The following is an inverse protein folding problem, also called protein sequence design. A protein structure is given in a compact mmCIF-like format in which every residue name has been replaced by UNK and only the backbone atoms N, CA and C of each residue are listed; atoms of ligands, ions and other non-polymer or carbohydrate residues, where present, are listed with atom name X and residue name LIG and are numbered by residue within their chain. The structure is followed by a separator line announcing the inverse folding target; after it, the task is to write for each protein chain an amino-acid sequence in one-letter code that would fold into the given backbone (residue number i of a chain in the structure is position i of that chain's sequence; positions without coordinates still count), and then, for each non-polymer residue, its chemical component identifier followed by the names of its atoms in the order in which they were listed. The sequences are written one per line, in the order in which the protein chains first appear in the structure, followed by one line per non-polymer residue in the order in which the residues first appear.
data_IF_921135071067
#
_entry.id   IF_921135071067
#
_cell.length_a   1.000
_cell.length_b   1.000
_cell.length_c   1.000
_cell.angle_alpha   90.00
_cell.angle_beta   90.00
_cell.angle_gamma   90.00
#
_symmetry.space_group_name_H-M   'P 1'
#
loop_
_entity.id
_entity.type
_entity.pdbx_description
1 polymer ?
#
# COMPACT_ATOMS: atom_id res chain seq x y z
N UNK A 1 11.36 -10.86 -14.85
CA UNK A 1 11.16 -9.62 -15.91
C UNK A 1 9.40 -10.05 -16.50
N UNK A 2 8.34 -10.12 -15.82
CA UNK A 2 6.76 -10.69 -16.69
C UNK A 2 6.29 -9.44 -17.04
N UNK A 3 6.30 -9.33 -18.07
CA UNK A 3 4.65 -8.79 -18.53
C UNK A 3 5.15 -7.37 -18.99
N UNK A 4 6.85 -6.65 -18.51
CA UNK A 4 6.74 -5.11 -18.89
C UNK A 4 6.49 -4.94 -20.66
N UNK A 5 6.20 -3.82 -20.52
CA UNK A 5 5.92 -2.82 -21.86
C UNK A 5 7.45 -2.23 -21.99
N UNK A 6 8.37 -2.29 -21.95
CA UNK A 6 9.52 -1.50 -22.15
C UNK A 6 9.60 -0.48 -21.04
N UNK A 7 8.56 -0.06 -20.34
CA UNK A 7 8.58 1.37 -19.70
C UNK A 7 8.33 1.31 -17.90
N UNK A 8 9.58 1.28 -16.93
CA UNK A 8 9.10 1.38 -15.45
C UNK A 8 9.16 2.24 -15.03
N UNK A 9 8.00 2.76 -14.74
CA UNK A 9 7.51 3.83 -13.77
C UNK A 9 7.67 3.26 -12.29
N UNK A 10 8.26 3.79 -11.60
CA UNK A 10 8.00 3.48 -10.26
C UNK A 10 6.44 4.13 -9.35
N UNK A 11 5.59 3.93 -9.73
CA UNK A 11 4.11 4.30 -9.37
C UNK A 11 3.32 4.40 -8.19
N UNK A 12 4.52 3.67 -7.13
CA UNK A 12 3.95 3.40 -5.93
C UNK A 12 5.13 2.96 -5.13
N UNK A 13 5.84 2.79 -5.80
CA UNK A 13 7.06 1.87 -4.42
C UNK A 13 8.37 3.33 -4.04
N UNK A 14 8.65 3.28 -3.08
CA UNK A 14 9.92 3.69 -2.26
C UNK A 14 9.43 5.74 -2.89
N UNK A 15 8.17 6.06 -3.12
CA UNK A 15 8.11 7.07 -4.02
C UNK A 15 8.42 8.21 -2.45
N UNK A 16 7.86 7.58 -1.17
CA UNK A 16 8.63 8.52 0.00
C UNK A 16 9.89 9.42 0.10
N UNK A 17 10.90 8.94 -0.55
CA UNK A 17 11.96 9.50 -1.16
C UNK A 17 11.60 10.97 -1.71
N UNK A 18 11.10 11.14 -2.41
CA UNK A 18 10.50 12.21 -3.18
C UNK A 18 9.87 13.34 -1.95
N UNK A 19 9.20 13.21 -0.99
CA UNK A 19 8.78 14.60 -0.10
C UNK A 19 9.83 14.94 0.71
N UNK A 20 10.98 14.06 0.77
CA UNK A 20 12.28 14.37 1.59
C UNK A 20 13.16 15.53 0.64
N UNK A 21 13.15 14.74 -0.30
CA UNK A 21 13.94 15.54 -1.62
C UNK A 21 13.82 17.38 -1.33
N UNK A 22 13.32 17.91 -0.71
CA UNK A 22 12.89 19.50 -0.77
C UNK A 22 13.61 19.70 0.54
N UNK A 23 13.85 18.74 1.55
CA UNK A 23 14.71 18.94 2.88
C UNK A 23 15.88 18.80 2.68
N UNK A 24 16.09 17.59 1.73
CA UNK A 24 17.47 16.87 1.60
C UNK A 24 17.74 16.33 0.59
N UNK A 25 18.29 16.75 -0.67
CA UNK A 25 18.13 16.90 -2.08
C UNK A 25 19.26 15.76 -2.38
N UNK A 26 20.40 15.73 -2.09
CA UNK A 26 21.39 14.95 -1.54
C UNK A 26 21.79 14.01 -0.48
N UNK A 27 22.07 13.06 -0.11
CA UNK A 27 22.52 12.29 1.57
C UNK A 27 24.06 13.11 1.54
N UNK A 28 23.98 13.11 2.54
CA UNK A 28 25.43 14.15 3.74
C UNK A 28 26.56 13.72 3.24
N UNK A 29 27.42 14.60 2.88
CA UNK A 29 29.16 14.19 3.27
C UNK A 29 29.51 14.62 4.53
N UNK A 30 30.26 13.81 5.19
CA UNK A 30 30.21 12.58 5.12
C UNK A 30 28.96 11.70 5.28
N UNK A 31 28.84 10.31 4.82
CA UNK A 31 27.75 9.72 4.88
C UNK A 31 27.37 8.99 6.27
N UNK A 32 26.28 9.52 6.99
CA UNK A 32 26.00 9.24 8.63
C UNK A 32 24.79 8.21 8.55
N UNK A 33 25.17 7.27 9.40
CA UNK A 33 24.56 6.54 9.63
C UNK A 33 22.71 6.69 10.14
N UNK A 34 22.98 7.73 10.98
CA UNK A 34 21.53 7.80 10.90
C UNK A 34 20.52 8.90 10.42
N UNK A 35 21.30 9.62 9.19
CA UNK A 35 20.36 10.03 7.82
C UNK A 35 20.23 8.73 7.33
N UNK A 36 20.63 7.56 7.06
CA UNK A 36 20.38 6.21 6.00
C UNK A 36 19.68 5.41 7.01
N UNK A 37 19.23 5.72 8.89
CA UNK A 37 18.44 5.11 9.47
C UNK A 37 17.42 5.66 9.23
N UNK A 38 17.55 7.02 9.37
CA UNK A 38 16.18 8.15 8.91
C UNK A 38 15.46 7.46 7.39
N UNK A 39 16.14 7.54 6.81
CA UNK A 39 15.34 7.45 5.10
C UNK A 39 15.21 6.12 5.52
N UNK A 40 15.72 5.24 5.65
CA UNK A 40 15.10 3.75 5.84
C UNK A 40 13.70 4.01 6.57
N UNK A 41 13.49 4.45 7.34
CA UNK A 41 12.27 4.44 8.46
C UNK A 41 11.39 5.12 7.26
N UNK A 42 11.46 6.74 6.56
CA UNK A 42 10.81 7.11 6.07
C UNK A 42 9.83 6.74 4.82
N UNK A 43 10.89 5.79 4.19
CA UNK A 43 10.55 4.65 2.68
C UNK A 43 10.08 3.48 3.80
N UNK A 44 10.65 2.35 4.45
CA UNK A 44 9.95 1.73 5.45
C UNK A 44 10.00 2.00 6.35
N UNK A 45 8.85 1.98 7.19
CA UNK A 45 7.51 1.12 7.10
C UNK A 45 6.62 2.46 6.65
N UNK A 46 7.17 3.73 6.37
CA UNK A 46 6.09 5.12 6.21
C UNK A 46 5.32 5.02 5.09
N UNK A 47 6.10 4.66 3.99
CA UNK A 47 5.65 5.22 2.65
C UNK A 47 6.26 4.40 1.59
N UNK A 48 6.31 3.27 2.11
CA UNK A 48 6.49 2.47 1.17
C UNK A 48 5.84 1.86 -0.73
N UNK A 49 4.70 1.65 -0.33
CA UNK A 49 3.31 1.69 -1.26
C UNK A 49 2.46 2.34 -0.82
N UNK A 50 1.19 2.82 -2.00
CA UNK A 50 0.08 3.53 -1.10
C UNK A 50 -0.34 2.60 -0.85
N UNK A 51 -0.59 0.75 -0.79
CA UNK A 51 -1.31 -0.13 0.32
C UNK A 51 -0.08 -0.44 1.30
N UNK A 52 1.03 -0.07 1.48
CA UNK A 52 1.68 -0.69 2.73
C UNK A 52 2.75 0.50 2.73
N UNK A 53 2.01 0.86 3.82
CA UNK A 53 2.15 1.94 5.10
C UNK A 53 1.17 2.55 5.92
N UNK A 54 1.61 3.66 6.36
CA UNK A 54 0.84 4.44 6.98
C UNK A 54 -0.19 5.04 6.14
N UNK A 55 0.22 5.82 5.16
CA UNK A 55 -1.51 5.90 4.20
C UNK A 55 -2.10 5.10 3.48
N UNK A 56 -1.85 3.58 3.69
CA UNK A 56 -2.51 2.47 3.60
C UNK A 56 -4.00 3.04 3.79
N UNK A 57 -4.31 2.96 4.87
CA UNK A 57 -5.71 3.22 6.10
C UNK A 57 -6.35 4.36 4.83
N UNK A 58 -5.92 5.31 4.56
CA UNK A 58 -6.36 6.58 3.84
C UNK A 58 -6.83 5.96 2.58
N UNK A 59 -6.60 5.25 1.80
CA UNK A 59 -6.58 4.59 0.47
C UNK A 59 -7.56 3.73 0.72
N UNK A 60 -7.80 2.72 1.98
CA UNK A 60 -8.64 1.72 2.36
C UNK A 60 -9.80 2.78 2.99
N UNK A 61 -9.98 3.50 2.99
CA UNK A 61 -11.29 4.65 3.48
C UNK A 61 -12.99 4.13 2.18
N UNK A 62 -12.79 4.44 0.68
CA UNK A 62 -13.56 4.31 0.53
C UNK A 62 -14.56 3.17 0.28
N UNK A 63 -13.31 2.05 0.71
CA UNK A 63 -13.84 0.56 1.21
C UNK A 63 -14.63 0.24 2.44
N UNK A 64 -13.82 1.16 3.40
CA UNK A 64 -14.44 1.21 4.79
C UNK A 64 -15.87 1.95 4.45
N UNK A 65 -16.22 2.61 4.43
CA UNK A 65 -17.06 3.86 4.23
C UNK A 65 -18.32 2.83 3.19
N UNK A 66 -17.85 2.05 2.45
CA UNK A 66 -19.08 1.12 1.65
C UNK A 66 -19.60 0.02 2.52
N UNK A 67 -18.51 -0.65 3.13
CA UNK A 67 -18.82 -1.59 4.60
C UNK A 67 -20.01 -0.75 5.77
N UNK A 68 -19.47 0.38 6.05
CA UNK A 68 -19.71 1.54 6.94
C UNK A 68 -21.62 1.24 6.60
N UNK A 69 -21.70 2.03 5.20
CA UNK A 69 -23.04 1.28 5.04
C UNK A 69 -24.03 0.27 4.41
N UNK A 70 -23.40 -1.01 4.29
CA UNK A 70 -24.00 -1.84 4.43
C UNK A 70 -23.99 -2.78 5.85
N UNK A 71 -23.41 -2.20 6.81
CA UNK A 71 -23.20 -2.58 7.94
C UNK A 71 -24.36 -1.52 8.74
N UNK A 72 -24.56 -0.78 8.33
CA UNK A 72 -25.54 0.44 8.93
C UNK A 72 -24.49 1.55 9.95
N UNK A 73 -23.28 1.29 10.14
CA UNK A 73 -22.46 1.32 10.84
C UNK A 73 -22.06 3.09 10.53
N UNK A 74 -22.02 4.34 11.74
CA UNK A 74 -22.08 5.64 11.89
C UNK A 74 -20.77 6.06 10.75
N UNK A 75 -20.68 6.75 9.72
CA UNK A 75 -19.13 7.35 9.00
C UNK A 75 -18.71 8.21 9.61
N UNK A 76 -19.01 8.79 10.98
CA UNK A 76 -17.90 9.53 11.66
C UNK A 76 -17.15 8.71 12.45
N UNK A 77 -17.57 7.51 13.21
CA UNK A 77 -16.87 6.61 13.94
C UNK A 77 -15.67 5.98 12.78
N UNK A 78 -16.05 5.34 11.70
CA UNK A 78 -15.49 4.83 11.05
C UNK A 78 -14.24 5.94 10.22
N UNK A 79 -14.40 7.28 9.97
CA UNK A 79 -13.26 8.15 10.21
C UNK A 79 -12.88 8.51 11.08
N UNK A 80 -13.15 8.37 12.28
CA UNK A 80 -12.30 8.65 13.64
C UNK A 80 -11.32 7.37 13.86
N UNK A 81 -12.21 6.04 13.30
CA UNK A 81 -11.30 4.78 13.68
C UNK A 81 -10.23 4.80 12.81
N UNK A 82 -10.32 5.04 11.35
CA UNK A 82 -9.33 5.11 10.28
C UNK A 82 -8.29 5.54 10.70
N UNK A 83 -8.63 7.59 10.73
CA UNK A 83 -8.20 8.26 11.41
C UNK A 83 -6.84 7.83 12.29
N UNK A 84 -7.34 7.52 13.53
CA UNK A 84 -6.51 6.96 14.48
C UNK A 84 -5.57 5.34 14.50
N UNK A 85 -6.22 4.73 13.25
CA UNK A 85 -5.28 3.55 12.69
C UNK A 85 -4.33 3.99 12.04
N UNK A 86 -4.33 4.75 11.08
CA UNK A 86 -3.33 5.28 10.11
C UNK A 86 -2.00 6.66 10.63
N UNK A 87 -2.35 6.45 12.09
CA UNK A 87 -1.24 7.56 12.87
C UNK A 87 -1.20 6.61 14.03
N UNK A 88 -1.84 6.10 15.27
CA UNK A 88 -1.25 5.74 16.03
C UNK A 88 -0.68 4.69 16.37
N UNK A 89 -1.12 3.37 15.90
CA UNK A 89 -0.33 2.24 15.31
C UNK A 89 0.90 2.25 14.69
N UNK A 90 0.98 2.96 13.79
CA UNK A 90 2.33 3.20 12.95
C UNK A 90 3.77 3.81 13.95
N UNK A 91 2.85 4.85 14.20
CA UNK A 91 3.91 5.58 15.26
C UNK A 91 4.24 4.56 16.36
N UNK A 92 3.28 3.44 17.29
CA UNK A 92 3.94 2.74 18.01
C UNK A 92 4.52 1.84 17.41
N UNK A 93 4.61 1.25 16.44
CA UNK A 93 5.26 0.35 15.68
C UNK A 93 6.61 0.94 16.08
N UNK A 94 7.16 2.33 15.03
CA UNK A 94 8.25 2.75 15.02
C UNK A 94 9.44 2.93 16.41
N UNK A 95 8.24 3.48 17.01
CA UNK A 95 8.94 3.46 18.89
C UNK A 95 9.07 2.17 19.46
N UNK A 96 8.70 1.75 19.10
CA UNK A 96 8.73 0.07 19.59
C UNK A 96 9.93 -0.88 19.32
N UNK A 97 10.20 -0.63 17.76
CA UNK A 97 11.08 -1.48 16.96
C UNK A 97 12.28 -0.82 17.35
N UNK A 98 12.21 0.97 17.82
CA UNK A 98 13.67 1.56 17.99
C UNK A 98 13.52 1.45 19.20
N UNK A 99 13.10 1.12 20.82
CA UNK A 99 13.62 1.02 21.31
C UNK A 99 13.41 -0.96 22.08
N UNK A 100 13.19 -1.49 21.59
CA UNK A 100 14.20 -2.94 21.32
C UNK A 100 15.26 -3.34 20.63
N UNK A 101 15.30 -2.18 19.33
CA UNK A 101 17.06 -2.03 19.00
C UNK A 101 18.13 -1.93 19.98
N UNK A 102 17.46 -0.67 20.45
CA UNK A 102 18.54 -0.40 21.71
C UNK A 102 18.27 -1.24 23.21
N UNK A 103 17.28 -1.67 23.40
CA UNK A 103 17.26 -2.58 24.86
C UNK A 103 18.03 -3.86 24.07
N UNK A 104 17.69 -4.75 23.26
CA UNK A 104 18.02 -5.94 23.07
C UNK A 104 19.36 -6.06 22.59
N UNK A 105 19.73 -5.08 21.55
CA UNK A 105 20.57 -5.09 20.09
C UNK A 105 20.20 -6.10 18.91
N UNK A 106 20.10 -5.12 17.90
CA UNK A 106 19.57 -5.64 16.44
C UNK A 106 20.04 -7.39 16.32
N UNK A 107 21.72 -7.54 15.83
CA UNK A 107 21.64 -8.93 15.88
C UNK A 107 21.40 -10.02 16.79
N UNK A 108 20.90 -9.33 18.05
CA UNK A 108 20.79 -10.78 18.94
C UNK A 108 19.30 -10.80 19.25
N UNK A 109 18.57 -10.28 17.98
CA UNK A 109 17.41 -10.42 17.53
C UNK A 109 17.16 -11.61 16.88
N UNK A 110 16.34 -12.92 17.50
CA UNK A 110 16.41 -14.00 16.30
C UNK A 110 15.41 -13.62 14.75
N UNK A 111 16.35 -14.02 13.34
CA UNK A 111 15.31 -13.78 12.73
C UNK A 111 15.76 -12.13 12.21
N UNK A 112 16.29 -10.81 12.81
CA UNK A 112 16.88 -10.11 12.31
C UNK A 112 18.52 -10.05 11.71
N UNK A 113 18.26 -10.35 10.50
CA UNK A 113 18.92 -9.41 9.84
C UNK A 113 17.86 -9.15 9.53
N UNK A 114 17.79 -7.24 9.70
CA UNK A 114 16.72 -6.77 9.13
C UNK A 114 16.95 -6.79 7.07
N UNK A 115 16.03 -8.36 6.70
CA UNK A 115 15.99 -8.27 5.54
C UNK A 115 15.40 -7.67 4.39
N UNK A 116 15.19 -6.26 4.77
CA UNK A 116 15.03 -4.74 4.50
C UNK A 116 15.19 -3.66 5.26
N UNK A 117 16.51 -3.60 5.82
CA UNK A 117 16.52 -3.01 6.63
C UNK A 117 17.19 -1.19 6.13
N UNK A 118 17.39 -0.39 7.07
CA UNK A 118 17.61 1.17 6.78
C UNK A 118 19.10 0.79 6.03
N UNK A 119 20.17 0.07 6.25
CA UNK A 119 21.28 0.64 6.28
C UNK A 119 21.64 -0.53 5.03
N UNK A 120 21.14 -1.57 4.95
CA UNK A 120 21.54 -2.84 3.75
C UNK A 120 20.31 -2.73 2.57
N UNK A 121 19.09 -2.04 2.52
CA UNK A 121 18.80 -2.09 1.49
C UNK A 121 18.40 -0.29 1.23
N UNK A 122 18.18 0.23 1.89
CA UNK A 122 17.93 1.80 1.81
C UNK A 122 19.28 2.51 1.60
N UNK A 123 20.37 2.29 1.29
CA UNK A 123 21.56 2.96 1.04
C UNK A 123 21.58 4.25 0.50
N UNK A 124 22.38 5.50 0.64
CA UNK A 124 22.62 6.73 0.07
C UNK A 124 22.36 6.63 -1.28
N UNK A 125 23.21 5.59 -2.19
CA UNK A 125 22.82 5.94 -3.80
C UNK A 125 21.59 5.33 -3.99
N UNK A 126 20.53 3.94 -3.36
CA UNK A 126 19.53 4.25 -3.52
C UNK A 126 18.55 5.48 -2.94
N UNK A 127 18.33 6.14 -2.31
CA UNK A 127 17.43 7.51 -1.70
C UNK A 127 17.96 8.20 -2.86
N UNK A 128 18.98 8.22 -3.15
CA UNK A 128 19.36 9.45 -4.44
C UNK A 128 18.46 9.42 -5.58
N UNK A 129 18.27 8.27 -6.13
CA UNK A 129 18.15 7.82 -7.51
C UNK A 129 16.68 7.57 -7.50
N UNK A 130 15.86 7.73 -6.09
CA UNK A 130 14.70 7.54 -5.76
C UNK A 130 13.73 8.33 -5.66
N UNK A 131 12.38 9.13 -6.43
CA UNK A 131 12.09 8.56 -7.50
C UNK A 131 12.44 9.09 -8.70
N UNK A 132 13.22 9.62 -9.05
CA UNK A 132 14.32 10.43 -9.70
C UNK A 132 15.82 11.00 -8.97
N UNK A 133 16.49 10.89 -9.80
CA UNK A 133 17.76 11.89 -9.54
C UNK A 133 17.43 13.12 -9.71
N UNK A 134 17.61 13.83 -8.79
CA UNK A 134 17.73 15.52 -9.21
C UNK A 134 16.02 15.65 -9.42
N UNK A 135 15.61 16.53 -10.46
CA UNK A 135 14.17 17.04 -10.41
C UNK A 135 13.52 16.35 -10.55
N UNK A 136 12.14 15.94 -9.70
CA UNK A 136 11.50 15.08 -9.71
C UNK A 136 9.89 15.35 -9.67
N UNK A 137 9.55 16.46 -9.35
CA UNK A 137 8.72 17.08 -9.11
C UNK A 137 7.43 16.76 -10.56
N UNK A 138 8.18 17.45 -11.52
CA UNK A 138 7.86 17.74 -13.00
C UNK A 138 6.53 16.47 -13.58
N UNK A 139 7.71 15.32 -13.03
CA UNK A 139 7.35 13.72 -13.71
C UNK A 139 5.54 13.66 -12.70
N UNK A 140 6.05 13.83 -11.32
CA UNK A 140 4.80 14.09 -10.29
C UNK A 140 3.25 14.45 -10.72
N UNK A 141 3.81 15.89 -10.88
CA UNK A 141 2.33 16.91 -11.49
C UNK A 141 1.89 16.25 -13.10
N UNK A 142 2.75 15.71 -13.77
CA UNK A 142 2.53 14.70 -15.42
C UNK A 142 1.48 13.69 -14.66
N UNK A 143 2.24 13.14 -14.23
CA UNK A 143 1.43 12.08 -13.55
C UNK A 143 0.24 11.97 -12.75
N UNK A 144 0.24 13.39 -11.72
CA UNK A 144 -0.75 13.78 -11.33
C UNK A 144 -2.12 14.32 -12.25
N UNK A 145 -1.77 14.90 -13.16
CA UNK A 145 -2.72 15.54 -14.24
C UNK A 145 -2.91 14.27 -15.36
N UNK A 146 -2.44 13.38 -15.39
CA UNK A 146 -2.59 12.26 -16.45
C UNK A 146 -3.88 11.83 -15.42
N UNK A 147 -3.51 11.44 -14.08
CA UNK A 147 -4.60 10.65 -13.67
C UNK A 147 -6.01 11.52 -13.33
N UNK A 148 -5.62 12.69 -13.10
CA UNK A 148 -6.77 13.67 -12.59
C UNK A 148 -7.69 13.74 -14.32
N UNK A 149 -6.90 13.89 -15.36
CA UNK A 149 -7.80 14.21 -17.01
C UNK A 149 -8.22 12.58 -17.25
N UNK A 150 -7.49 11.77 -16.73
CA UNK A 150 -8.31 10.07 -16.99
C UNK A 150 -9.65 10.00 -16.20
N UNK A 151 -9.70 10.58 -14.85
CA UNK A 151 -10.83 10.10 -14.00
C UNK A 151 -11.93 11.04 -14.25
N UNK A 152 -11.57 12.70 -14.93
CA UNK A 152 -12.16 13.69 -15.01
C UNK A 152 -13.29 13.18 -16.70
N UNK A 153 -12.12 13.15 -17.60
CA UNK A 153 -13.07 12.35 -18.76
C UNK A 153 -13.98 10.86 -18.41
N UNK A 154 -13.46 9.92 -17.54
CA UNK A 154 -14.42 8.36 -17.14
C UNK A 154 -15.75 9.35 -16.71
N UNK A 155 -15.60 10.45 -15.49
CA UNK A 155 -16.57 10.57 -14.70
C UNK A 155 -17.51 12.18 -15.73
N UNK A 156 -17.35 12.34 -17.13
CA UNK A 156 -17.73 13.48 -17.62
C UNK A 156 -18.33 12.03 -19.12
N UNK A 157 -17.94 11.54 -19.59
CA UNK A 157 -17.68 10.48 -20.59
C UNK A 157 -18.28 9.16 -20.51
N UNK A 158 -19.81 8.45 -20.41
CA UNK A 158 -20.34 7.52 -20.08
C UNK A 158 -19.41 6.53 -20.69
N UNK A 159 -19.14 6.62 -22.21
CA UNK A 159 -18.27 5.76 -22.95
C UNK A 159 -16.66 5.58 -22.88
N UNK A 160 -16.04 6.26 -22.47
CA UNK A 160 -14.53 6.71 -21.78
C UNK A 160 -14.14 5.41 -21.14
N UNK A 161 -13.29 4.26 -21.12
CA UNK A 161 -13.13 3.05 -21.00
C UNK A 161 -12.27 3.15 -19.99
N UNK A 162 -11.20 4.44 -20.03
CA UNK A 162 -10.13 4.38 -19.19
C UNK A 162 -10.14 5.11 -17.99
N UNK A 163 -9.75 4.50 -16.52
CA UNK A 163 -9.54 4.91 -15.36
C UNK A 163 -8.07 5.26 -14.59
N UNK A 164 -8.31 6.00 -14.00
CA UNK A 164 -6.79 6.46 -13.51
C UNK A 164 -6.31 4.96 -12.43
N UNK A 165 -7.20 4.22 -11.83
CA UNK A 165 -6.88 2.74 -11.67
C UNK A 165 -6.37 1.85 -12.32
N UNK A 166 -7.22 1.51 -13.92
CA UNK A 166 -6.23 0.81 -14.71
C UNK A 166 -5.36 1.43 -15.32
N UNK A 167 -5.31 2.59 -15.29
CA UNK A 167 -3.96 3.55 -15.67
C UNK A 167 -2.55 2.81 -14.56
N UNK A 168 -3.04 2.91 -13.35
CA UNK A 168 -1.76 2.64 -12.00
C UNK A 168 -1.67 0.62 -12.73
N UNK A 169 -2.58 0.14 -12.67
CA UNK A 169 -1.95 -1.37 -12.93
C UNK A 169 -1.42 -1.23 -14.09
N UNK A 170 -1.62 -0.60 -14.99
CA UNK A 170 -0.35 -0.60 -16.18
C UNK A 170 0.72 -0.06 -16.14
N UNK A 171 0.83 0.47 -15.65
CA UNK A 171 2.37 1.37 -15.35
C UNK A 171 2.99 0.88 -13.96
N UNK A 172 2.64 0.31 -12.97
CA UNK A 172 3.14 -0.16 -11.72
C UNK A 172 3.57 -1.63 -11.77
N UNK A 173 4.78 -1.78 -11.42
CA UNK A 173 5.36 -2.90 -11.55
C UNK A 173 4.59 -3.91 -10.43
N UNK A 174 4.29 -3.71 -9.51
CA UNK A 174 3.81 -4.78 -8.34
C UNK A 174 2.70 -4.86 -8.07
N UNK A 175 1.49 -4.22 -8.83
CA UNK A 175 0.42 -4.09 -9.34
C UNK A 175 0.23 -5.35 -9.44
N UNK A 176 1.05 -5.51 -11.04
CA UNK A 176 1.25 -6.78 -11.97
C UNK A 176 2.01 -7.82 -10.89
N UNK A 177 3.40 -8.04 -10.22
CA UNK A 177 3.45 -9.10 -9.64
C UNK A 177 2.74 -9.08 -8.32
N UNK A 178 1.39 -8.81 -7.79
CA UNK A 178 0.83 -9.02 -6.66
C UNK A 178 -0.47 -9.64 -7.32
N UNK A 179 -0.15 -9.98 -8.58
CA UNK A 179 -1.77 -10.71 -9.52
C UNK A 179 -3.13 -9.47 -9.20
N UNK A 180 -2.80 -8.11 -8.47
CA UNK A 180 -4.29 -7.52 -8.64
C UNK A 180 -5.42 -7.56 -9.97
N UNK A 181 -4.80 -7.41 -11.50
CA UNK A 181 -5.19 -7.32 -12.04
C UNK A 181 -6.04 -9.18 -12.38
N UNK A 182 -5.45 -10.17 -11.89
CA UNK A 182 -6.10 -11.15 -12.02
C UNK A 182 -7.11 -11.72 -10.93
N UNK A 183 -6.70 -10.98 -10.06
CA UNK A 183 -8.05 -10.97 -8.88
C UNK A 183 -9.52 -10.08 -9.29
N UNK A 184 -9.06 -9.10 -10.20
CA UNK A 184 -10.20 -7.71 -10.74
C UNK A 184 -11.19 -8.86 -11.91
N UNK A 185 -9.77 -9.39 -12.66
CA UNK A 185 -10.27 -10.24 -13.81
C UNK A 185 -11.63 -11.61 -13.07
N UNK A 186 -11.25 -12.29 -12.65
CA UNK A 186 -11.79 -13.06 -11.33
C UNK A 186 -13.19 -12.60 -10.93
N UNK A 187 -13.06 -11.25 -10.57
CA UNK A 187 -13.96 -10.93 -9.52
C UNK A 187 -15.14 -10.58 -10.64
N UNK A 188 -14.57 -10.22 -12.03
CA UNK A 188 -15.41 -9.47 -13.23
C UNK A 188 -15.88 -11.00 -13.92
N UNK A 189 -14.99 -11.75 -14.14
CA UNK A 189 -15.78 -13.14 -14.84
C UNK A 189 -17.28 -13.71 -13.22
N UNK A 190 -16.90 -13.56 -12.32
CA UNK A 190 -18.24 -14.19 -11.16
C UNK A 190 -18.85 -13.30 -11.46
N UNK A 191 -18.85 -12.21 -11.05
CA UNK A 191 -19.99 -11.04 -11.23
C UNK A 191 -20.85 -11.07 -12.45
N UNK A 192 -19.72 -11.00 -13.56
CA UNK A 192 -20.68 -11.27 -15.16
C UNK A 192 -21.61 -12.74 -15.19
N UNK A 193 -20.95 -13.75 -14.53
CA UNK A 193 -21.53 -15.03 -14.72
C UNK A 193 -22.49 -15.02 -13.64
N UNK A 194 -22.98 -14.34 -12.50
CA UNK A 194 -23.65 -14.24 -11.51
C UNK A 194 -24.92 -13.39 -12.12
N UNK A 195 -24.91 -12.17 -12.86
CA UNK A 195 -25.58 -11.42 -13.31
C UNK A 195 -26.52 -12.26 -14.76
N UNK A 196 -25.93 -12.78 -15.40
CA UNK A 196 -26.21 -13.46 -16.82
C UNK A 196 -27.11 -14.33 -16.37
N UNK A 197 -26.28 -15.46 -15.60
CA UNK A 197 -27.29 -16.42 -15.04
C UNK A 197 -28.75 -16.45 -14.09
N UNK A 198 -28.17 -15.63 -13.06
CA UNK A 198 -29.52 -15.37 -12.15
C UNK A 198 -29.84 -13.75 -11.91
N UNK A 199 -29.47 -12.70 -12.85
CA UNK A 199 -30.13 -11.45 -12.63
C UNK A 199 -29.82 -10.64 -11.67
N UNK A 200 -30.25 -9.22 -11.57
CA UNK A 200 -29.56 -8.37 -10.53
C UNK A 200 -30.21 -9.13 -8.78
N UNK A 201 -31.62 -9.48 -8.98
CA UNK A 201 -31.68 -10.32 -7.52
C UNK A 201 -30.94 -11.07 -7.02
N UNK A 202 -30.47 -12.47 -7.59
CA UNK A 202 -28.85 -13.48 -7.06
C UNK A 202 -27.75 -12.40 -7.01
N UNK A 203 -27.58 -11.45 -7.34
CA UNK A 203 -26.07 -10.96 -7.46
C UNK A 203 -26.35 -9.84 -6.01
N UNK A 204 -27.61 -9.35 -5.71
CA UNK A 204 -27.85 -8.49 -4.73
C UNK A 204 -28.21 -9.49 -3.44
N UNK A 205 -28.88 -10.31 -3.36
CA UNK A 205 -29.22 -11.48 -2.17
C UNK A 205 -28.32 -12.74 -1.75
N UNK A 206 -27.47 -12.78 -3.09
CA UNK A 206 -26.59 -13.95 -2.41
C UNK A 206 -24.72 -13.43 -2.93
N UNK A 207 -24.67 -13.01 -4.39
CA UNK A 207 -23.05 -12.84 -4.93
C UNK A 207 -22.79 -11.84 -4.44
N UNK A 208 -23.49 -10.29 -3.76
CA UNK A 208 -22.56 -9.24 -2.73
C UNK A 208 -22.53 -9.85 -1.02
N UNK A 209 -23.43 -10.77 -0.33
CA UNK A 209 -23.06 -11.16 0.71
C UNK A 209 -21.91 -12.32 0.80
N UNK A 210 -21.68 -12.77 -0.38
CA UNK A 210 -20.51 -13.80 -0.44
C UNK A 210 -19.19 -12.95 -0.90
N UNK A 211 -19.42 -12.13 -1.69
CA UNK A 211 -18.10 -11.57 -1.43
C UNK A 211 -17.40 -10.48 -0.31
N UNK A 212 -18.55 -10.03 0.36
CA UNK A 212 -18.63 -9.50 1.04
C UNK A 212 -17.50 -10.41 2.63
N UNK A 213 -18.42 -11.43 3.10
CA UNK A 213 -17.87 -12.70 3.66
C UNK A 213 -16.39 -13.11 3.35
N UNK A 214 -15.95 -12.58 1.81
CA UNK A 214 -15.10 -13.38 1.56
C UNK A 214 -13.68 -12.73 2.22
N UNK A 215 -13.93 -11.21 2.17
CA UNK A 215 -12.77 -10.30 2.43
C UNK A 215 -12.97 -9.78 4.02
N UNK A 216 -14.26 -10.47 4.44
CA UNK A 216 -14.67 -10.47 6.40
C UNK A 216 -13.29 -11.74 6.86
N UNK A 217 -14.02 -12.93 5.84
CA UNK A 217 -12.97 -13.88 6.32
C UNK A 217 -11.29 -13.99 6.07
N UNK A 218 -10.88 -13.31 5.38
CA UNK A 218 -9.74 -13.07 4.93
C UNK A 218 -8.63 -12.06 6.10
N UNK A 219 -9.48 -11.18 6.17
CA UNK A 219 -9.23 -9.93 7.08
C UNK A 219 -8.81 -10.93 8.86
N UNK A 220 -9.97 -11.34 9.04
CA UNK A 220 -9.95 -12.39 10.38
C UNK A 220 -8.68 -13.55 10.35
N UNK A 221 -8.41 -14.03 9.02
CA UNK A 221 -7.74 -14.74 8.81
C UNK A 221 -6.45 -14.75 9.45
N UNK A 222 -6.07 -13.12 8.53
CA UNK A 222 -4.51 -12.38 8.50
C UNK A 222 -4.55 -11.94 10.32
N UNK A 223 -5.67 -11.89 11.01
CA UNK A 223 -5.15 -11.09 12.64
C UNK A 223 -4.87 -12.07 13.16
N UNK A 224 -6.23 -13.95 13.10
CA UNK A 224 -5.76 -15.10 13.69
C UNK A 224 -4.03 -15.37 13.27
N UNK A 225 -3.63 -15.45 12.25
CA UNK A 225 -2.36 -15.88 11.49
C UNK A 225 -1.44 -14.97 12.03
N UNK A 226 -1.83 -14.03 12.33
CA UNK A 226 -0.56 -13.20 12.89
C UNK A 226 -0.54 -13.00 14.38
N UNK A 227 -1.86 -13.17 15.33
CA UNK A 227 -1.48 -13.77 16.65
C UNK A 227 -1.04 -15.11 17.11
N UNK A 228 -1.13 -16.13 15.78
CA UNK A 228 -0.49 -17.15 16.11
C UNK A 228 0.71 -17.46 15.59
N UNK A 229 1.63 -16.51 14.86
CA UNK A 229 2.66 -16.48 14.44
C UNK A 229 3.66 -15.70 15.07
N UNK A 230 2.80 -14.55 15.80
CA UNK A 230 3.09 -13.62 17.17
C UNK A 230 3.44 -15.17 17.93
N UNK A 231 2.75 -16.05 18.55
CA UNK A 231 2.74 -16.69 20.00
C UNK A 231 3.72 -17.80 19.28
N UNK A 232 4.07 -18.17 18.03
CA UNK A 232 4.66 -19.25 17.37
C UNK A 232 6.40 -19.01 17.53
N UNK A 233 6.64 -17.25 17.78
CA UNK A 233 7.90 -16.68 17.97
C UNK A 233 8.57 -17.39 19.14
N UNK A 234 7.43 -17.30 19.58
CA UNK A 234 7.82 -17.58 21.59
C UNK A 234 7.71 -18.84 22.10
N UNK A 235 6.90 -19.94 21.11
CA UNK A 235 6.80 -20.99 21.31
C UNK A 235 7.15 -21.59 20.31
N UNK A 236 8.36 -22.00 20.27
CA UNK A 236 8.63 -22.63 18.63
C UNK A 236 8.11 -24.09 18.18
N UNK A 237 8.20 -24.28 17.20
CA UNK A 237 7.66 -25.89 16.63
C UNK A 237 7.80 -27.46 17.86
#
# INVERSE_FOLDING_TARGET
YYGLIGYMVPSGFYAAAAFFKPIWPSAPEPRTMEWTVAMGFAIMPASNAAYEGWAHQFLAMPSNYTLASLTKTNPKNVLKITAFAAIVPPVLAIVSIIWACYTFGLNSLPGQSFTWGPTDRFTPEFIENWPARGIWWPQAVAGFLAAFVLNYLHARFVWFPFEAIGFLFAVDLWAMDMALWQSALIAWVVKTLTLRIGGSKLYEATGRPVAAGFVIGFAIMCVLGGVVGAIRFFFPF
#
